data_IF_720109249888
#
_entry.id   IF_720109249888
#
_cell.length_a   1.000
_cell.length_b   1.000
_cell.length_c   1.000
_cell.angle_alpha   90.00
_cell.angle_beta   90.00
_cell.angle_gamma   90.00
#
_symmetry.space_group_name_H-M   'P 1'
#
loop_
_entity.id
_entity.type
_entity.pdbx_description
1 polymer ?
#
# COMPACT_ATOMS: atom_id res chain seq x y z
N UNK A 1 -5.48 -0.53 -5.15
CA UNK A 1 -5.97 -0.76 -4.10
C UNK A 1 -7.00 -1.37 -3.62
N UNK A 2 -7.57 -2.46 -2.79
CA UNK A 2 -9.01 -2.53 -2.15
C UNK A 2 -9.31 -1.71 -1.68
N UNK A 3 -10.78 -1.56 -1.95
CA UNK A 3 -11.68 -0.43 -1.17
C UNK A 3 -12.08 -1.34 0.28
N UNK A 4 -12.26 -0.33 1.34
CA UNK A 4 -12.87 -1.50 2.27
C UNK A 4 -14.54 -1.75 2.62
N UNK A 5 -15.34 -1.13 1.53
CA UNK A 5 -16.44 -1.55 1.55
C UNK A 5 -16.49 -2.80 0.48
N UNK A 6 -15.36 -3.55 0.07
CA UNK A 6 -15.39 -4.59 -0.84
C UNK A 6 -15.10 -5.80 0.39
N UNK A 7 -14.88 -5.17 1.57
CA UNK A 7 -14.55 -6.59 2.07
C UNK A 7 -15.87 -6.42 3.55
N UNK A 8 -16.34 -5.23 4.09
CA UNK A 8 -16.91 -4.76 5.20
C UNK A 8 -18.65 -3.83 4.21
N UNK A 9 -19.86 -4.26 4.70
CA UNK A 9 -21.12 -3.66 4.47
C UNK A 9 -20.90 -2.06 5.33
N UNK A 10 -19.99 -2.29 6.71
CA UNK A 10 -19.62 -0.50 7.63
C UNK A 10 -19.09 -0.16 6.83
N UNK A 11 -18.83 0.61 5.67
CA UNK A 11 -18.33 1.18 4.79
C UNK A 11 -18.92 2.26 4.41
N UNK A 12 -19.34 3.54 4.16
CA UNK A 12 -19.60 4.50 3.49
C UNK A 12 -20.59 3.83 1.90
N UNK A 13 -21.41 4.96 1.52
CA UNK A 13 -21.82 4.44 0.21
C UNK A 13 -21.01 4.41 -0.78
N UNK A 14 -20.10 5.43 -0.95
CA UNK A 14 -18.62 5.41 -1.53
C UNK A 14 -17.62 3.86 -1.46
N UNK A 15 -17.62 3.41 -0.68
CA UNK A 15 -17.10 2.31 -0.06
C UNK A 15 -15.64 2.46 0.78
N UNK A 16 -16.46 3.67 1.37
CA UNK A 16 -14.87 4.34 2.02
C UNK A 16 -15.23 3.98 3.54
N UNK A 17 -14.10 4.25 4.56
CA UNK A 17 -14.24 4.48 5.76
C UNK A 17 -15.22 6.06 6.17
N UNK A 18 -15.58 5.38 7.39
CA UNK A 18 -16.49 6.86 8.21
C UNK A 18 -16.42 6.29 9.57
N UNK A 19 -16.42 7.50 10.18
CA UNK A 19 -16.46 7.29 11.94
C UNK A 19 -18.35 7.03 12.21
N UNK A 20 -19.28 6.63 11.02
CA UNK A 20 -20.61 6.51 11.22
C UNK A 20 -20.71 7.74 11.90
N UNK A 21 -22.40 8.18 12.53
CA UNK A 21 -22.90 8.76 13.27
C UNK A 21 -24.12 8.27 14.77
N UNK A 22 -23.40 8.54 16.05
CA UNK A 22 -23.71 8.06 17.11
C UNK A 22 -25.20 8.49 17.39
N UNK A 23 -24.99 10.25 17.09
CA UNK A 23 -26.71 10.66 17.57
C UNK A 23 -28.21 9.70 16.16
N UNK A 24 -27.45 9.35 14.92
CA UNK A 24 -28.23 8.50 14.32
C UNK A 24 -28.14 7.14 14.20
N UNK A 25 -27.66 6.62 15.03
CA UNK A 25 -27.17 5.27 15.49
C UNK A 25 -26.75 4.32 14.77
N UNK A 26 -25.61 5.05 13.23
CA UNK A 26 -24.78 4.54 12.19
C UNK A 26 -23.48 4.24 13.12
N UNK A 27 -23.17 2.88 12.79
CA UNK A 27 -21.95 2.62 13.61
C UNK A 27 -21.11 2.96 12.78
N UNK A 28 -19.69 3.28 13.13
CA UNK A 28 -18.39 3.62 12.37
C UNK A 28 -18.11 2.23 11.26
N UNK A 29 -16.66 2.37 11.05
CA UNK A 29 -16.49 1.05 9.78
C UNK A 29 -15.78 0.16 10.65
N UNK A 30 -16.06 -1.41 10.50
CA UNK A 30 -14.93 -2.20 10.97
C UNK A 30 -13.69 -2.13 10.15
N UNK A 31 -12.57 -2.00 11.02
CA UNK A 31 -11.14 -1.97 10.93
C UNK A 31 -10.66 -3.62 10.31
N UNK A 32 -11.00 -3.88 8.79
CA UNK A 32 -11.18 -5.57 8.58
C UNK A 32 -9.63 -5.48 8.20
N UNK A 33 -8.55 -6.72 9.14
CA UNK A 33 -7.48 -7.17 8.59
C UNK A 33 -6.89 -7.27 7.11
N UNK A 34 -7.63 -7.75 6.30
CA UNK A 34 -7.34 -7.77 4.86
C UNK A 34 -7.28 -6.84 4.45
N UNK A 35 -7.95 -5.42 4.86
CA UNK A 35 -7.11 -4.18 4.29
C UNK A 35 -6.30 -3.52 4.57
N UNK A 36 -5.74 -4.34 6.03
CA UNK A 36 -4.24 -3.60 6.34
C UNK A 36 -3.32 -4.28 5.78
N UNK A 37 -3.70 -5.92 5.80
CA UNK A 37 -3.05 -6.78 4.54
C UNK A 37 -2.85 -6.49 3.08
N UNK A 38 -3.36 -5.41 2.61
CA UNK A 38 -3.65 -4.92 1.34
C UNK A 38 -2.93 -4.11 0.91
N UNK A 39 -2.87 -2.86 2.25
CA UNK A 39 -1.68 -2.08 2.39
C UNK A 39 -0.04 -2.37 2.44
N UNK A 40 -0.46 -3.33 3.26
CA UNK A 40 1.02 -4.18 3.82
C UNK A 40 1.61 -4.31 2.37
N UNK A 41 0.96 -5.43 1.27
CA UNK A 41 1.67 -6.46 0.39
C UNK A 41 1.56 -5.02 -0.77
N UNK A 42 1.02 -3.99 -0.77
CA UNK A 42 1.27 -2.97 -1.75
C UNK A 42 2.41 -2.45 -1.35
N UNK A 43 2.82 -2.36 -0.25
CA UNK A 43 4.07 -1.21 0.31
C UNK A 43 5.48 -2.52 -0.21
N UNK A 44 5.33 -4.17 0.22
CA UNK A 44 6.19 -5.03 0.04
C UNK A 44 6.68 -5.03 -1.68
N UNK A 45 5.31 -4.93 -2.14
CA UNK A 45 5.54 -4.93 -3.38
C UNK A 45 6.47 -3.87 -3.96
N UNK A 46 6.24 -2.82 -3.96
CA UNK A 46 6.99 -1.71 -4.11
C UNK A 46 8.70 -1.78 -3.56
N UNK A 47 9.02 -2.52 -2.21
CA UNK A 47 10.25 -2.77 -1.93
C UNK A 47 10.95 -4.09 -2.94
N UNK A 48 10.67 -5.05 -2.75
CA UNK A 48 10.68 -5.98 -3.58
C UNK A 48 10.69 -5.74 -5.55
N UNK A 49 9.94 -5.17 -5.94
CA UNK A 49 10.08 -4.26 -7.69
C UNK A 49 11.29 -3.60 -7.47
N UNK A 50 11.81 -3.07 -6.43
CA UNK A 50 12.99 -2.27 -6.33
C UNK A 50 14.26 -3.07 -6.45
N UNK A 51 13.96 -4.21 -6.23
CA UNK A 51 15.06 -5.88 -6.00
C UNK A 51 15.65 -5.63 -4.35
N UNK A 52 15.17 -5.14 -3.73
CA UNK A 52 15.64 -5.11 -2.42
C UNK A 52 14.73 -6.54 -1.30
N UNK A 53 14.94 -7.05 -0.66
CA UNK A 53 14.67 -7.95 0.37
C UNK A 53 14.05 -7.77 1.08
N UNK A 54 12.91 -7.96 1.64
CA UNK A 54 12.42 -7.66 2.80
C UNK A 54 13.29 -7.81 4.65
N UNK A 55 13.37 -6.60 4.89
CA UNK A 55 14.03 -6.74 6.40
C UNK A 55 13.44 -6.89 7.91
N UNK A 56 12.52 -7.15 8.61
CA UNK A 56 12.10 -6.56 9.42
C UNK A 56 12.81 -6.12 10.46
N UNK A 57 13.91 -5.52 10.78
CA UNK A 57 14.54 -4.71 11.37
C UNK A 57 15.31 -3.47 10.60
N UNK A 58 14.53 -3.34 10.00
CA UNK A 58 15.02 -2.25 8.70
C UNK A 58 13.39 -1.30 8.18
N UNK A 59 13.12 0.07 8.94
CA UNK A 59 11.66 0.60 8.75
C UNK A 59 11.70 1.49 7.59
N UNK A 60 13.12 1.23 6.61
CA UNK A 60 13.73 2.95 5.61
C UNK A 60 13.30 1.60 4.35
N UNK A 61 12.73 0.65 4.33
CA UNK A 61 13.30 -0.03 2.68
C UNK A 61 12.30 0.55 2.02
N UNK A 62 11.16 0.83 2.44
CA UNK A 62 10.26 2.17 1.31
C UNK A 62 10.84 3.23 0.58
N UNK A 63 11.13 3.59 1.36
CA UNK A 63 12.72 5.02 0.94
C UNK A 63 13.56 4.82 0.48
N UNK A 64 14.25 3.75 0.61
CA UNK A 64 15.34 2.96 -0.45
C UNK A 64 14.56 2.46 -1.42
N UNK A 65 13.47 2.20 -1.92
CA UNK A 65 12.72 1.37 -2.87
C UNK A 65 12.54 2.91 -3.44
N UNK A 66 11.52 3.95 -3.18
CA UNK A 66 11.64 5.25 -4.04
C UNK A 66 13.08 5.82 -4.39
N UNK A 67 14.10 5.84 -4.05
CA UNK A 67 15.05 6.66 -4.17
C UNK A 67 15.88 5.80 -5.31
N UNK A 68 15.66 4.13 -5.58
CA UNK A 68 16.44 3.42 -6.01
C UNK A 68 15.30 3.05 -7.66
N UNK A 69 14.20 3.23 -7.46
CA UNK A 69 13.24 3.74 -8.67
C UNK A 69 13.15 5.02 -9.57
N UNK A 70 13.22 6.18 -8.67
CA UNK A 70 13.31 7.76 -9.55
C UNK A 70 14.52 7.08 -10.16
N UNK A 71 15.71 6.82 -9.62
CA UNK A 71 16.79 7.04 -10.21
C UNK A 71 16.72 6.07 -11.45
N UNK A 72 16.74 4.66 -11.23
CA UNK A 72 16.55 3.67 -12.48
C UNK A 72 15.03 4.89 -13.38
N UNK A 73 14.60 5.19 -12.96
CA UNK A 73 13.56 6.07 -14.04
C UNK A 73 14.62 7.06 -14.92
N UNK A 74 15.46 8.12 -14.24
CA UNK A 74 16.56 8.76 -14.99
C UNK A 74 17.43 7.95 -15.92
N UNK A 75 17.74 6.55 -15.81
CA UNK A 75 18.91 6.12 -16.13
C UNK A 75 18.35 5.47 -17.87
N UNK A 76 18.56 5.89 -18.75
CA UNK A 76 17.91 5.53 -19.80
C UNK A 76 17.77 4.11 -20.38
N UNK A 77 16.51 3.49 -20.82
CA UNK A 77 16.19 2.36 -20.70
C UNK A 77 17.20 1.35 -21.40
N UNK A 78 18.12 1.75 -22.86
CA UNK A 78 19.00 1.36 -23.25
C UNK A 78 20.34 0.75 -22.62
N UNK A 79 20.21 1.56 -21.34
CA UNK A 79 21.53 1.48 -20.55
C UNK A 79 21.01 0.29 -19.26
N UNK A 80 19.99 0.56 -19.23
CA UNK A 80 19.56 -0.53 -17.57
C UNK A 80 19.59 -2.01 -17.70
N UNK A 81 19.92 -2.59 -19.42
CA UNK A 81 20.01 -3.92 -19.47
C UNK A 81 20.85 -4.57 -19.65
N UNK A 82 22.01 -3.57 -19.33
CA UNK A 82 23.64 -4.34 -18.98
C UNK A 82 23.84 -4.35 -17.71
N UNK A 83 22.94 -3.98 -16.74
CA UNK A 83 23.27 -4.29 -15.40
C UNK A 83 22.58 -5.15 -14.68
N UNK A 84 22.23 -6.25 -15.67
CA UNK A 84 21.23 -7.37 -14.66
C UNK A 84 21.65 -8.60 -16.01
#
# INVERSE_FOLDING_TARGET
MQKIGDITNTADKNGEFTDGNVAAGIAPTKLMGDWFNTVQRELINAVQGAGIKLDSKNDSQLFAAIKKLISWGLIPRRLRRKLT
#
